data_IF_174485027646
#
_entry.id   IF_174485027646
#
_cell.length_a   1.000
_cell.length_b   1.000
_cell.length_c   1.000
_cell.angle_alpha   90.00
_cell.angle_beta   90.00
_cell.angle_gamma   90.00
#
_symmetry.space_group_name_H-M   'P 1'
#
loop_
_entity.id
_entity.type
_entity.pdbx_description
1 polymer ?
#
# COMPACT_ATOMS: atom_id res chain seq x y z
N UNK A 1 -7.82 4.19 23.00
CA UNK A 1 -6.80 3.30 22.50
C UNK A 1 -7.43 1.60 22.05
N UNK A 2 -7.68 1.07 23.72
CA UNK A 2 -8.43 -0.22 23.35
C UNK A 2 -8.89 -0.88 21.88
N UNK A 3 -9.96 0.10 21.12
CA UNK A 3 -10.80 -0.05 20.13
C UNK A 3 -9.93 -0.01 19.28
N UNK A 4 -8.97 0.69 18.72
CA UNK A 4 -8.13 1.31 17.59
C UNK A 4 -7.65 0.08 17.47
N UNK A 5 -6.62 -0.78 18.94
CA UNK A 5 -5.73 -1.73 18.54
C UNK A 5 -6.44 -3.09 17.63
N UNK A 6 -8.06 -3.36 18.29
CA UNK A 6 -8.72 -4.54 17.88
C UNK A 6 -8.94 -4.03 16.47
N UNK A 7 -9.17 -3.00 16.02
CA UNK A 7 -9.41 -3.05 14.47
C UNK A 7 -7.99 -3.00 14.03
N UNK A 8 -6.83 -2.61 14.54
CA UNK A 8 -5.37 -2.98 13.74
C UNK A 8 -5.59 -4.37 13.67
N UNK A 9 -5.38 -5.15 14.75
CA UNK A 9 -6.05 -6.56 14.64
C UNK A 9 -6.76 -7.06 13.83
N UNK A 10 -7.70 -6.78 14.14
CA UNK A 10 -9.14 -7.37 12.79
C UNK A 10 -8.44 -6.88 11.26
N UNK A 11 -8.51 -5.87 11.26
CA UNK A 11 -7.84 -5.46 9.71
C UNK A 11 -6.48 -6.41 9.85
N UNK A 12 -5.65 -6.70 10.44
CA UNK A 12 -4.28 -7.55 10.37
C UNK A 12 -4.64 -8.93 9.58
N UNK A 13 -5.68 -9.58 10.76
CA UNK A 13 -6.43 -10.83 10.78
C UNK A 13 -6.86 -11.19 9.44
N UNK A 14 -7.83 -10.00 8.87
CA UNK A 14 -8.31 -10.32 7.35
C UNK A 14 -7.44 -10.13 6.50
N UNK A 15 -6.78 -9.05 6.37
CA UNK A 15 -5.78 -9.09 5.27
C UNK A 15 -4.59 -10.51 5.25
N UNK A 16 -4.44 -11.20 6.43
CA UNK A 16 -3.99 -12.87 6.34
C UNK A 16 -5.14 -13.45 5.40
N UNK A 17 -6.02 -13.45 5.73
CA UNK A 17 -7.33 -14.21 5.32
C UNK A 17 -7.36 -14.12 4.38
N UNK A 18 -7.41 -13.07 3.51
CA UNK A 18 -7.25 -12.30 1.78
C UNK A 18 -6.12 -12.97 1.46
N UNK A 19 -5.16 -12.55 1.99
CA UNK A 19 -3.51 -12.57 1.44
C UNK A 19 -3.86 -14.40 0.84
N UNK A 20 -4.12 -15.45 2.07
CA UNK A 20 -4.39 -16.79 1.65
C UNK A 20 -5.34 -16.83 0.42
N UNK A 21 -6.53 -16.76 0.47
CA UNK A 21 -7.73 -16.60 -0.43
C UNK A 21 -6.90 -16.00 -1.54
N UNK A 22 -6.21 -15.09 -1.68
CA UNK A 22 -5.84 -14.65 -3.07
C UNK A 22 -4.43 -15.14 -3.67
N UNK A 23 -4.11 -15.62 -3.00
CA UNK A 23 -2.73 -16.68 -3.15
C UNK A 23 -3.00 -17.84 -3.53
N UNK A 24 -4.31 -18.67 -3.02
CA UNK A 24 -4.59 -19.72 -3.66
C UNK A 24 -5.50 -19.56 -5.13
N UNK A 25 -6.32 -18.55 -5.17
CA UNK A 25 -6.41 -18.37 -6.29
C UNK A 25 -5.82 -18.05 -7.60
N UNK A 26 -4.69 -16.97 -7.17
CA UNK A 26 -4.04 -16.24 -8.37
C UNK A 26 -2.50 -16.83 -8.33
N UNK A 27 -2.29 -17.68 -7.39
CA UNK A 27 -1.13 -18.39 -7.54
C UNK A 27 -0.12 -17.20 -7.16
N UNK A 28 1.77 -17.87 -7.18
CA UNK A 28 2.35 -17.02 -6.81
C UNK A 28 3.20 -15.65 -7.14
N UNK A 29 2.69 -16.14 -8.85
CA UNK A 29 3.37 -15.79 -9.99
C UNK A 29 2.77 -14.07 -9.88
N UNK A 30 1.60 -13.83 -9.62
CA UNK A 30 0.60 -12.97 -9.48
C UNK A 30 0.97 -11.88 -8.20
N UNK A 31 2.01 -11.88 -7.44
CA UNK A 31 2.91 -11.28 -6.45
C UNK A 31 2.91 -9.65 -6.84
N UNK A 32 3.41 -9.67 -8.11
CA UNK A 32 3.74 -8.00 -8.74
C UNK A 32 2.35 -7.37 -9.16
N UNK A 33 1.28 -7.74 -9.29
CA UNK A 33 0.45 -7.45 -9.84
C UNK A 33 -0.77 -6.91 -8.29
N UNK A 34 -0.59 -7.88 -7.63
CA UNK A 34 -1.52 -7.68 -6.12
C UNK A 34 -0.46 -6.55 -5.49
N UNK A 35 0.29 -6.23 -5.41
CA UNK A 35 1.34 -5.55 -4.89
C UNK A 35 1.31 -4.05 -5.36
N UNK A 36 0.96 -3.84 -6.83
CA UNK A 36 0.31 -2.68 -7.68
C UNK A 36 -0.80 -2.01 -7.32
N UNK A 37 -1.58 -3.18 -7.44
CA UNK A 37 -3.02 -3.16 -7.04
C UNK A 37 -3.56 -2.92 -5.84
N UNK A 38 -2.44 -3.19 -4.57
CA UNK A 38 -2.36 -2.38 -3.30
C UNK A 38 -2.22 -1.25 -3.06
N UNK A 39 -1.59 -0.39 -4.13
CA UNK A 39 -1.88 1.32 -4.68
C UNK A 39 -3.38 2.06 -4.49
N UNK A 40 -3.91 1.03 -5.07
CA UNK A 40 -5.37 1.75 -5.63
C UNK A 40 -6.22 2.29 -4.45
N UNK A 41 -6.02 1.53 -3.24
CA UNK A 41 -7.24 2.49 -2.00
C UNK A 41 -6.27 4.41 -1.93
N UNK A 42 -4.87 4.18 -2.10
CA UNK A 42 -4.26 5.60 -2.12
C UNK A 42 -4.54 6.36 -2.93
N UNK A 43 -4.68 5.27 -4.23
CA UNK A 43 -5.42 7.04 -5.27
C UNK A 43 -6.82 6.86 -5.01
N UNK A 44 -7.72 6.09 -4.36
CA UNK A 44 -8.61 6.31 -4.29
C UNK A 44 -9.33 7.60 -2.82
N UNK A 45 -8.26 7.72 -2.29
CA UNK A 45 -8.12 8.46 -1.36
C UNK A 45 -7.62 10.03 -1.63
N UNK A 46 -6.45 10.00 -2.24
CA UNK A 46 -6.06 10.81 -3.35
C UNK A 46 -7.07 11.59 -4.06
N UNK A 47 -8.18 11.26 -4.77
CA UNK A 47 -9.29 11.26 -5.60
C UNK A 47 -10.28 12.10 -4.59
N UNK A 48 -10.52 11.28 -3.24
CA UNK A 48 -11.26 12.12 -2.51
C UNK A 48 -11.02 13.58 -1.99
N UNK A 49 -9.80 13.61 -2.21
CA UNK A 49 -9.08 14.59 -1.09
C UNK A 49 -9.33 15.86 -2.08
N UNK A 50 -8.79 15.03 -3.25
CA UNK A 50 -9.04 15.98 -4.56
C UNK A 50 -10.27 17.14 -4.61
N UNK A 51 -11.53 15.89 -4.77
CA UNK A 51 -12.70 16.43 -4.54
C UNK A 51 -12.90 17.45 -3.58
N UNK A 52 -13.06 17.22 -2.44
CA UNK A 52 -13.23 18.12 -1.55
C UNK A 52 -12.45 18.86 -1.78
N UNK A 53 -11.34 19.51 -1.60
CA UNK A 53 -10.70 20.25 -2.03
C UNK A 53 -11.15 21.64 -3.31
N UNK A 54 -11.41 20.68 -4.45
CA UNK A 54 -12.11 21.64 -5.54
C UNK A 54 -13.44 22.10 -5.11
N UNK A 55 -13.74 21.54 -4.31
CA UNK A 55 -15.46 21.76 -4.05
C UNK A 55 -15.42 22.48 -3.02
N UNK A 56 -14.11 22.73 -2.08
CA UNK A 56 -13.60 23.59 -0.92
C UNK A 56 -13.54 25.48 -1.28
N UNK A 57 -12.70 25.50 -3.27
CA UNK A 57 -12.74 26.31 -3.46
C UNK A 57 -11.14 26.39 -3.39
N UNK A 58 -9.72 25.41 -3.33
CA UNK A 58 -8.44 25.32 -3.11
C UNK A 58 -8.26 25.86 -4.73
N UNK A 59 -7.27 26.72 -4.64
CA UNK A 59 -6.67 26.93 -6.30
C UNK A 59 -6.10 25.86 -6.90
N UNK A 60 -6.63 26.10 -8.03
CA UNK A 60 -5.79 25.04 -9.31
C UNK A 60 -4.49 24.88 -8.78
N UNK A 61 -3.64 25.88 -8.95
CA UNK A 61 -2.20 25.98 -8.54
C UNK A 61 -1.54 24.96 -7.33
N UNK A 62 -2.52 24.73 -6.50
CA UNK A 62 -2.03 24.28 -5.16
C UNK A 62 -2.96 22.72 -5.71
N UNK A 63 -3.67 22.41 -6.42
CA UNK A 63 -4.46 20.86 -6.56
C UNK A 63 -3.44 20.26 -7.78
N UNK A 64 -2.95 20.93 -8.47
CA UNK A 64 -2.28 20.36 -9.82
C UNK A 64 -0.88 19.94 -9.11
N UNK A 65 0.06 20.33 -8.89
CA UNK A 65 0.75 19.91 -8.11
C UNK A 65 0.82 18.57 -7.12
N UNK A 66 -0.11 18.53 -6.53
CA UNK A 66 -0.86 17.40 -5.92
C UNK A 66 -1.68 16.30 -6.65
N UNK A 67 -1.94 16.09 -7.41
CA UNK A 67 -2.53 15.55 -8.58
C UNK A 67 -1.13 15.06 -9.52
N UNK A 68 -0.42 15.46 -9.44
CA UNK A 68 0.94 15.18 -10.21
C UNK A 68 1.53 14.18 -9.51
N UNK A 69 2.08 15.12 -8.01
CA UNK A 69 2.87 13.81 -6.91
C UNK A 69 1.96 12.77 -6.57
N UNK A 70 0.80 12.67 -6.71
CA UNK A 70 0.55 11.65 -6.63
C UNK A 70 -0.03 10.46 -7.84
N UNK A 71 0.67 10.81 -8.80
CA UNK A 71 0.43 10.08 -10.05
C UNK A 71 2.16 9.44 -10.23
N UNK A 72 2.81 10.46 -9.79
CA UNK A 72 4.55 10.23 -10.10
C UNK A 72 4.44 8.75 -8.68
N UNK A 73 4.13 8.90 -7.26
CA UNK A 73 4.18 8.48 -6.61
C UNK A 73 3.49 6.74 -6.78
N UNK A 74 2.41 6.94 -7.65
CA UNK A 74 1.94 5.83 -8.27
C UNK A 74 2.66 5.01 -9.27
N UNK A 75 3.20 6.10 -10.17
CA UNK A 75 4.20 5.33 -11.42
C UNK A 75 5.66 4.57 -10.71
N UNK A 76 6.14 5.50 -10.26
CA UNK A 76 7.12 5.45 -9.05
C UNK A 76 6.75 3.91 -7.88
N UNK A 77 5.97 3.81 -7.50
CA UNK A 77 5.40 2.94 -6.51
C UNK A 77 5.27 1.11 -7.31
N UNK A 78 4.74 1.58 -8.65
CA UNK A 78 4.05 0.54 -9.28
C UNK A 78 5.58 0.06 -9.83
N UNK A 79 6.30 0.53 -10.64
CA UNK A 79 7.63 0.14 -11.11
C UNK A 79 8.33 -0.94 -10.21
N UNK A 80 8.82 0.09 -8.25
CA UNK A 80 9.39 -0.84 -7.59
C UNK A 80 8.50 -1.81 -7.71
N UNK A 81 7.02 -2.14 -7.27
CA UNK A 81 6.17 -3.11 -6.71
C UNK A 81 6.90 -4.42 -7.61
N UNK A 82 7.08 -4.03 -9.26
CA UNK A 82 7.86 -5.02 -10.09
C UNK A 82 8.86 -5.75 -9.89
N UNK A 83 9.56 -4.57 -9.62
CA UNK A 83 11.11 -4.38 -9.67
C UNK A 83 11.74 -5.75 -8.35
N UNK A 84 10.88 -5.24 -6.88
CA UNK A 84 11.15 -5.78 -5.93
C UNK A 84 10.56 -6.98 -6.06
N UNK A 85 9.52 -7.36 -6.22
CA UNK A 85 9.04 -8.65 -6.11
C UNK A 85 10.14 -9.30 -6.60
N UNK A 86 10.81 -9.10 -7.08
CA UNK A 86 12.03 -10.48 -8.02
C UNK A 86 13.27 -9.74 -7.31
N UNK A 87 13.50 -9.05 -6.68
CA UNK A 87 14.51 -8.51 -5.79
C UNK A 87 14.88 -8.58 -4.53
N UNK A 88 13.84 -8.10 -3.87
CA UNK A 88 13.83 -8.09 -2.54
C UNK A 88 12.42 -8.16 -2.13
N UNK A 89 11.83 -9.18 -2.40
CA UNK A 89 9.90 -9.62 -2.34
C UNK A 89 9.47 -9.52 -0.75
N UNK A 90 10.47 -9.06 0.52
CA UNK A 90 10.20 -8.69 1.71
C UNK A 90 9.51 -7.14 1.83
N UNK A 91 10.16 -6.56 0.86
CA UNK A 91 9.83 -5.21 0.84
C UNK A 91 8.96 -4.66 0.35
N UNK A 92 8.81 -5.86 -0.87
CA UNK A 92 7.59 -5.31 -1.93
C UNK A 92 6.28 -5.56 -1.12
N UNK A 93 6.39 -6.66 0.23
CA UNK A 93 5.19 -6.64 0.82
C UNK A 93 4.90 -5.67 2.02
N UNK A 94 6.31 -4.47 2.31
CA UNK A 94 5.55 -3.45 2.70
C UNK A 94 5.15 -2.10 1.70
N UNK A 95 5.49 -2.03 0.36
CA UNK A 95 5.05 -0.98 -0.68
C UNK A 95 4.11 -0.37 -0.32
N UNK A 96 2.48 -0.69 0.10
CA UNK A 96 1.93 0.59 0.46
C UNK A 96 1.78 1.00 1.16
N UNK A 97 2.66 0.23 2.53
CA UNK A 97 3.22 1.37 4.16
C UNK A 97 3.74 2.33 3.52
N UNK A 98 5.09 2.18 2.60
CA UNK A 98 6.02 3.27 2.41
C UNK A 98 5.01 4.15 1.53
N UNK A 99 4.51 3.56 0.54
CA UNK A 99 3.68 4.65 -0.29
C UNK A 99 2.63 5.51 0.40
N UNK A 100 1.89 4.71 1.62
CA UNK A 100 1.12 5.34 2.68
C UNK A 100 2.25 6.80 3.17
N UNK A 101 3.35 6.52 3.94
CA UNK A 101 3.94 7.82 4.13
C UNK A 101 4.67 8.73 3.35
N UNK A 102 4.98 8.38 2.34
CA UNK A 102 4.90 9.54 1.17
C UNK A 102 3.83 9.95 1.24
N UNK A 103 2.81 9.16 0.71
CA UNK A 103 1.58 10.36 0.35
C UNK A 103 0.99 11.09 1.20
N UNK A 104 1.16 10.57 2.69
CA UNK A 104 1.00 11.61 3.85
C UNK A 104 1.75 13.10 3.78
N UNK A 105 3.28 12.38 3.84
CA UNK A 105 4.32 13.89 3.27
C UNK A 105 3.47 15.00 2.36
N UNK A 106 3.02 14.07 1.08
CA UNK A 106 3.07 14.74 -0.31
C UNK A 106 1.87 15.88 0.49
N UNK A 107 0.89 15.06 0.99
CA UNK A 107 -0.58 15.61 1.60
C UNK A 107 -0.22 17.11 2.26
N UNK A 108 0.30 16.57 3.30
CA UNK A 108 0.93 17.34 4.31
C UNK A 108 1.78 18.39 3.46
N UNK A 109 2.22 18.33 3.24
CA UNK A 109 3.09 19.60 2.11
C UNK A 109 2.57 20.46 1.30
N UNK A 110 1.51 19.74 0.69
CA UNK A 110 1.02 20.62 -0.46
C UNK A 110 -0.54 21.02 -0.09
N UNK A 111 -1.09 20.37 1.20
CA UNK A 111 -2.19 20.67 1.55
C UNK A 111 -2.53 21.73 2.96
N UNK A 112 -1.10 21.65 3.58
CA UNK A 112 -1.21 22.01 4.98
C UNK A 112 -1.32 23.62 4.95
N UNK A 113 -0.67 23.96 3.63
CA UNK A 113 -0.68 25.65 3.51
C UNK A 113 -2.15 26.00 2.68
N UNK A 114 -2.87 25.07 2.07
CA UNK A 114 -3.89 25.85 1.59
C UNK A 114 -4.78 25.53 1.97
N UNK A 115 -5.11 24.57 2.94
CA UNK A 115 -6.41 23.93 3.50
C UNK A 115 -6.87 25.06 4.91
N UNK A 116 -5.99 25.52 5.66
CA UNK A 116 -6.03 26.25 6.92
C UNK A 116 -6.16 27.26 6.40
N UNK A 117 -6.19 27.90 4.77
CA UNK A 117 -7.02 29.27 4.23
C UNK A 117 -8.51 29.24 4.16
N UNK A 118 -9.37 27.91 4.48
CA UNK A 118 -10.08 27.42 3.58
C UNK A 118 -11.43 27.20 4.80
N UNK A 119 -10.42 26.94 5.97
CA UNK A 119 -10.82 26.51 7.21
C UNK A 119 -11.32 24.81 7.08
N UNK A 120 -10.92 23.76 5.72
CA UNK A 120 -11.47 22.78 5.58
C UNK A 120 -10.74 21.57 6.42
N UNK A 121 -10.97 21.15 7.36
CA UNK A 121 -10.48 19.97 8.14
C UNK A 121 -10.63 18.31 7.65
N UNK A 122 -9.40 18.18 6.94
CA UNK A 122 -9.70 16.82 6.16
C UNK A 122 -10.64 15.52 7.32
N UNK A 123 -11.15 14.85 6.97
CA UNK A 123 -11.53 13.71 7.51
C UNK A 123 -10.65 12.81 8.27
N UNK A 124 -10.68 12.63 9.56
CA UNK A 124 -9.59 12.13 10.49
C UNK A 124 -9.88 10.44 10.45
N UNK A 125 -10.95 10.47 10.12
CA UNK A 125 -11.89 8.91 10.24
C UNK A 125 -11.53 8.39 8.52
N UNK A 126 -11.54 9.00 7.59
CA UNK A 126 -11.04 8.29 6.16
C UNK A 126 -9.74 8.13 6.42
N UNK A 127 -8.74 8.95 7.07
CA UNK A 127 -7.22 8.90 7.20
C UNK A 127 -6.79 7.71 7.75
N UNK A 128 -7.87 7.28 8.72
CA UNK A 128 -7.78 5.86 10.18
C UNK A 128 -8.03 4.94 8.85
N UNK A 129 -8.92 4.78 8.34
CA UNK A 129 -9.15 3.85 7.55
C UNK A 129 -8.92 3.24 6.36
N UNK A 130 -7.68 4.68 5.68
CA UNK A 130 -6.69 4.33 4.57
C UNK A 130 -5.31 3.85 5.22
N UNK A 131 -5.26 3.77 6.91
CA UNK A 131 -4.32 3.64 7.42
C UNK A 131 -4.57 1.71 8.15
N UNK A 132 -6.00 1.55 8.33
CA UNK A 132 -5.98 0.28 8.45
C UNK A 132 -6.33 -0.64 7.11
N UNK A 133 -6.54 -0.02 5.76
CA UNK A 133 -6.70 -0.99 4.74
C UNK A 133 -5.07 -1.03 4.27
N UNK A 134 -4.44 -0.15 4.68
CA UNK A 134 -3.02 -0.45 4.52
C UNK A 134 -2.51 -1.37 5.01
N UNK A 135 -2.56 -1.48 6.70
CA UNK A 135 -2.33 -2.82 7.37
C UNK A 135 -2.74 -4.06 6.59
N UNK A 136 -4.22 -3.61 6.49
CA UNK A 136 -4.62 -5.36 5.96
C UNK A 136 -4.10 -5.65 4.45
N UNK A 137 -3.50 -4.89 3.72
CA UNK A 137 -2.96 -5.16 2.66
C UNK A 137 -1.38 -5.74 3.07
N UNK A 138 -0.65 -4.63 3.82
CA UNK A 138 1.04 -5.28 3.76
C UNK A 138 0.65 -6.94 4.22
N UNK A 139 -0.27 -7.28 5.39
CA UNK A 139 -0.59 -8.62 6.10
C UNK A 139 -0.99 -9.86 4.68
N UNK A 140 -1.58 -8.98 4.03
CA UNK A 140 -2.00 -9.65 2.23
C UNK A 140 -1.05 -10.06 1.61
N UNK A 141 0.00 -9.21 1.03
CA UNK A 141 1.21 -9.24 0.81
C UNK A 141 2.09 -10.06 1.11
N UNK A 142 2.40 -9.90 2.48
CA UNK A 142 3.05 -11.01 3.93
C UNK A 142 2.99 -12.37 2.77
N UNK A 143 1.67 -12.63 2.82
CA UNK A 143 1.62 -14.09 2.20
C UNK A 143 2.06 -14.57 0.96
N UNK A 144 2.53 -13.03 0.01
CA UNK A 144 2.40 -13.69 -1.25
C UNK A 144 4.15 -13.82 -1.12
N UNK A 145 4.77 -13.55 -0.14
CA UNK A 145 6.44 -13.35 0.04
C UNK A 145 6.65 -14.71 -0.25
N UNK A 146 7.87 -15.18 -1.18
CA UNK A 146 8.62 -16.15 -1.30
C UNK A 146 9.08 -16.76 -0.06
N UNK A 147 9.64 -18.22 0.31
CA UNK A 147 10.19 -18.13 1.12
C UNK A 147 11.45 -18.52 1.05
N UNK A 148 12.65 -17.81 1.34
CA UNK A 148 14.24 -18.40 0.52
C UNK A 148 14.18 -19.81 0.53
N UNK A 149 14.51 -19.99 -0.29
CA UNK A 149 15.06 -21.62 -0.33
C UNK A 149 16.15 -22.19 0.73
N UNK A 150 16.25 -22.89 1.43
CA UNK A 150 17.48 -23.27 2.77
C UNK A 150 18.44 -23.54 1.56
N UNK A 151 19.58 -22.74 1.74
CA UNK A 151 21.09 -23.05 0.69
C UNK A 151 21.14 -24.35 1.78
N UNK A 152 20.90 -25.54 1.14
CA UNK A 152 21.39 -27.07 1.84
C UNK A 152 19.78 -28.27 1.94
N UNK A 153 18.99 -27.46 1.21
CA UNK A 153 17.71 -29.10 0.54
C UNK A 153 19.06 -29.25 -1.10
N UNK A 154 20.05 -30.29 -0.81
CA UNK A 154 19.98 -31.18 -1.85
C UNK A 154 19.33 -31.77 -1.97
N UNK A 155 18.50 -32.29 -2.96
CA UNK A 155 17.20 -32.68 -3.49
C UNK A 155 18.65 -34.34 -3.51
N UNK A 156 18.45 -35.00 -2.73
CA UNK A 156 19.13 -35.89 -2.24
C UNK A 156 18.18 -37.26 -3.21
N UNK A 157 18.35 -37.28 -4.52
CA UNK A 157 18.08 -37.95 -5.75
C UNK A 157 17.88 -39.24 -4.86
N UNK A 158 17.20 -40.17 -4.60
CA UNK A 158 17.32 -42.02 -4.15
C UNK A 158 18.35 -42.35 -4.70
N UNK A 159 18.85 -42.30 -6.17
CA UNK A 159 20.01 -43.23 -6.25
C UNK A 159 20.91 -42.71 -6.58
N UNK A 160 21.04 -41.32 -6.04
CA UNK A 160 23.09 -41.02 -5.54
C UNK A 160 23.35 -41.96 -4.49
N UNK A 161 23.98 -42.89 -4.96
CA UNK A 161 24.81 -43.60 -3.72
C UNK A 161 26.16 -43.36 -4.01
N UNK A 162 26.60 -43.10 -2.93
CA UNK A 162 28.13 -42.50 -2.47
C UNK A 162 28.77 -44.00 -2.42
#
# INVERSE_FOLDING_TARGET
>A
MRFVISLAFLAAVLGLVLGFALRSALGRERFALVAVLSLVPLLGHATYLGVVSWRSGVLPSALLPFVLAVLLLFVVGATLARRWTRTAPFLAAFLPAFALIVYAVIASLLFSLSLDATGVVPDAVMGVALGLVTLALVMTLLVFVPQPLEPGRELRLPWRRS
#
